data_IF_812162422552
#
_entry.id   IF_812162422552
#
_cell.length_a   1.000
_cell.length_b   1.000
_cell.length_c   1.000
_cell.angle_alpha   90.00
_cell.angle_beta   90.00
_cell.angle_gamma   90.00
#
_symmetry.space_group_name_H-M   'P 1'
#
loop_
_entity.id
_entity.type
_entity.pdbx_description
1 polymer ?
#
# COMPACT_ATOMS: atom_id res chain seq x y z
N UNK A 1 7.04 -22.07 25.63
CA UNK A 1 5.73 -21.78 25.92
C UNK A 1 4.84 -20.79 25.17
N UNK A 2 4.54 -21.14 23.84
CA UNK A 2 3.69 -19.77 23.29
C UNK A 2 2.49 -20.09 24.85
N UNK A 3 2.53 -18.98 24.58
CA UNK A 3 1.22 -18.20 25.67
C UNK A 3 0.06 -18.51 24.91
N UNK A 4 -1.40 -18.70 25.64
CA UNK A 4 -2.21 -18.72 25.53
C UNK A 4 -2.61 -18.01 24.67
N UNK A 5 -3.63 -17.85 23.62
CA UNK A 5 -3.75 -16.21 22.95
C UNK A 5 -4.96 -15.73 23.61
N UNK A 6 -4.66 -13.87 23.68
CA UNK A 6 -5.82 -13.61 24.08
C UNK A 6 -7.44 -13.86 23.82
N UNK A 7 -8.02 -13.27 24.78
CA UNK A 7 -9.38 -13.56 24.58
C UNK A 7 -9.67 -12.07 24.21
N UNK A 8 -10.97 -12.46 22.60
CA UNK A 8 -11.43 -11.07 22.20
C UNK A 8 -12.43 -10.26 23.44
N UNK A 9 -12.54 -8.96 23.23
CA UNK A 9 -13.42 -8.40 23.68
C UNK A 9 -15.08 -8.85 23.33
N UNK A 10 -15.99 -8.16 23.65
CA UNK A 10 -17.53 -8.43 23.45
C UNK A 10 -17.65 -7.65 21.92
N UNK A 11 -17.06 -6.08 21.88
CA UNK A 11 -17.48 -5.52 20.37
C UNK A 11 -16.69 -6.49 19.67
N UNK A 12 -15.23 -7.11 19.73
CA UNK A 12 -14.82 -7.62 18.85
C UNK A 12 -15.67 -9.39 18.36
N UNK A 13 -16.43 -10.42 19.20
CA UNK A 13 -17.08 -10.80 19.14
C UNK A 13 -18.06 -10.91 17.95
N UNK A 14 -18.79 -9.76 17.84
CA UNK A 14 -19.81 -9.41 16.83
C UNK A 14 -19.11 -9.33 15.49
N UNK A 15 -17.81 -8.98 15.43
CA UNK A 15 -17.24 -8.21 14.07
C UNK A 15 -16.86 -9.61 13.38
N UNK A 16 -16.82 -10.61 14.63
CA UNK A 16 -15.85 -11.86 14.68
C UNK A 16 -17.25 -12.72 14.18
N UNK A 17 -18.47 -12.34 14.50
CA UNK A 17 -19.54 -13.73 13.68
C UNK A 17 -19.88 -12.72 12.39
N UNK A 18 -20.02 -11.47 12.19
CA UNK A 18 -20.06 -10.98 10.65
C UNK A 18 -18.68 -11.61 9.86
N UNK A 19 -17.50 -11.40 10.04
CA UNK A 19 -16.59 -12.46 9.57
C UNK A 19 -16.52 -13.48 9.17
N UNK A 20 -16.99 -14.36 10.25
CA UNK A 20 -17.18 -15.99 9.82
C UNK A 20 -18.14 -16.10 8.99
N UNK A 21 -19.74 -15.13 9.11
CA UNK A 21 -20.56 -15.19 8.32
C UNK A 21 -20.33 -15.24 6.81
N UNK A 22 -19.33 -13.79 6.26
CA UNK A 22 -18.90 -13.78 5.20
C UNK A 22 -18.29 -15.25 4.62
N UNK A 23 -16.92 -16.00 5.03
CA UNK A 23 -16.14 -16.57 5.26
C UNK A 23 -17.05 -18.01 4.70
N UNK A 24 -18.30 -17.83 5.76
CA UNK A 24 -19.15 -19.34 5.17
C UNK A 24 -19.93 -19.14 4.03
N UNK A 25 -20.71 -18.25 4.01
CA UNK A 25 -21.68 -18.06 2.55
C UNK A 25 -21.13 -17.04 1.39
N UNK A 26 -19.98 -16.68 1.03
CA UNK A 26 -19.81 -15.39 0.51
C UNK A 26 -19.28 -17.15 -0.70
N UNK A 27 -19.12 -16.22 -2.07
CA UNK A 27 -18.42 -16.84 -2.78
C UNK A 27 -16.76 -16.21 -3.64
N UNK A 28 -16.43 -15.10 -2.71
CA UNK A 28 -15.53 -14.45 -2.72
C UNK A 28 -15.62 -12.98 -3.39
N UNK A 29 -16.76 -12.70 -3.71
CA UNK A 29 -17.34 -11.41 -3.91
C UNK A 29 -16.77 -10.17 -3.19
N UNK A 30 -16.00 -9.15 -3.30
CA UNK A 30 -15.83 -8.00 -2.40
C UNK A 30 -16.86 -7.24 -1.68
N UNK A 31 -16.58 -7.30 -0.75
CA UNK A 31 -18.02 -6.68 0.69
C UNK A 31 -16.58 -5.72 1.68
N UNK A 32 -16.92 -4.92 1.33
CA UNK A 32 -16.63 -3.25 2.26
C UNK A 32 -16.46 -3.60 3.54
N UNK A 33 -17.94 -3.68 4.09
CA UNK A 33 -18.13 -4.27 4.87
C UNK A 33 -17.24 -5.61 5.84
N UNK A 34 -17.36 -6.54 5.34
CA UNK A 34 -16.22 -7.47 5.98
C UNK A 34 -15.00 -6.99 5.64
N UNK A 35 -14.42 -6.28 5.15
CA UNK A 35 -13.11 -5.46 5.03
C UNK A 35 -13.18 -5.05 6.68
N UNK A 36 -13.86 -4.15 6.18
CA UNK A 36 -14.32 -2.77 7.13
C UNK A 36 -14.25 -3.81 9.05
N UNK A 37 -14.74 -4.82 9.05
CA UNK A 37 -14.52 -5.76 10.48
C UNK A 37 -13.43 -6.28 10.62
N UNK A 38 -12.58 -6.57 9.35
CA UNK A 38 -11.32 -7.12 9.68
C UNK A 38 -10.27 -6.01 9.94
N UNK A 39 -10.86 -5.00 9.72
CA UNK A 39 -9.67 -3.98 10.19
C UNK A 39 -10.02 -3.63 11.43
N UNK A 40 -11.21 -3.49 11.44
CA UNK A 40 -11.37 -3.30 13.45
C UNK A 40 -10.90 -4.50 13.96
N UNK A 41 -11.01 -5.88 13.27
CA UNK A 41 -10.29 -6.50 14.40
C UNK A 41 -9.10 -6.70 14.40
N UNK A 42 -8.34 -6.41 13.53
CA UNK A 42 -6.89 -6.25 13.20
C UNK A 42 -6.53 -5.12 14.50
N UNK A 43 -7.07 -3.85 14.79
CA UNK A 43 -6.94 -2.87 15.87
C UNK A 43 -6.83 -3.25 16.96
N UNK A 44 -7.66 -3.92 17.82
CA UNK A 44 -7.99 -4.91 18.66
C UNK A 44 -6.74 -6.06 18.76
N UNK A 45 -6.31 -6.35 17.78
CA UNK A 45 -5.43 -7.27 18.30
C UNK A 45 -3.74 -7.13 18.16
N UNK A 46 -3.49 -5.66 17.28
CA UNK A 46 -2.53 -4.87 17.56
C UNK A 46 -2.02 -4.22 19.41
N UNK A 47 -2.94 -4.32 19.77
CA UNK A 47 -3.00 -3.78 21.46
C UNK A 47 -2.69 -4.75 22.39
N UNK A 48 -2.74 -5.85 22.06
CA UNK A 48 -2.45 -7.12 22.35
C UNK A 48 -1.54 -7.72 22.20
N UNK A 49 -1.06 -8.33 21.23
CA UNK A 49 0.04 -8.97 20.97
C UNK A 49 1.13 -8.02 19.47
N UNK A 50 2.21 -8.48 19.52
CA UNK A 50 3.12 -8.16 18.96
C UNK A 50 3.17 -8.71 17.59
N UNK A 51 3.71 -7.44 16.76
CA UNK A 51 3.35 -7.57 15.22
C UNK A 51 3.07 -9.39 14.75
N UNK A 52 4.41 -9.83 14.68
CA UNK A 52 4.47 -10.87 14.56
C UNK A 52 3.62 -12.03 14.56
N UNK A 53 2.89 -11.53 16.16
CA UNK A 53 1.77 -12.97 16.43
C UNK A 53 0.73 -12.57 15.99
N UNK A 54 0.04 -11.39 15.23
CA UNK A 54 -1.23 -10.81 14.82
C UNK A 54 -1.79 -11.86 14.03
N UNK A 55 -1.57 -12.42 12.78
CA UNK A 55 -1.71 -13.66 11.94
C UNK A 55 -2.13 -14.57 12.87
N UNK A 56 -1.90 -15.05 13.63
CA UNK A 56 -1.99 -16.13 14.30
C UNK A 56 -2.59 -16.49 15.92
N UNK A 57 -2.97 -14.80 15.77
CA UNK A 57 -4.13 -14.35 16.75
C UNK A 57 -5.18 -14.59 16.15
N UNK A 58 -5.54 -13.94 15.04
CA UNK A 58 -6.62 -13.53 14.17
C UNK A 58 -7.13 -15.12 14.34
N UNK A 59 -6.25 -16.05 13.20
CA UNK A 59 -6.83 -17.29 13.11
C UNK A 59 -7.16 -18.14 14.18
N UNK A 60 -6.80 -17.94 15.40
CA UNK A 60 -7.14 -18.38 16.82
C UNK A 60 -8.84 -17.76 16.86
N UNK A 61 -8.53 -16.68 16.77
CA UNK A 61 -10.10 -16.28 17.34
C UNK A 61 -11.09 -16.35 15.93
N UNK A 62 -10.80 -16.71 14.78
CA UNK A 62 -11.73 -16.54 13.44
C UNK A 62 -11.80 -18.19 14.06
N UNK A 63 -11.22 -19.23 14.05
CA UNK A 63 -11.41 -20.68 14.41
C UNK A 63 -12.57 -20.75 15.96
N UNK A 64 -12.26 -20.18 16.82
CA UNK A 64 -13.25 -19.68 17.73
C UNK A 64 -14.79 -19.49 17.85
N UNK A 65 -14.33 -18.40 16.70
CA UNK A 65 -15.95 -18.17 16.58
C UNK A 65 -16.94 -19.08 15.61
N UNK A 66 -16.05 -19.50 14.54
CA UNK A 66 -16.58 -20.97 13.97
C UNK A 66 -17.66 -21.78 14.79
N UNK A 67 -16.63 -22.23 15.85
CA UNK A 67 -16.75 -23.36 16.65
C UNK A 67 -17.84 -22.87 17.52
N UNK A 68 -17.96 -21.60 18.00
CA UNK A 68 -18.98 -20.71 18.78
C UNK A 68 -20.55 -21.37 17.97
N UNK A 69 -20.36 -20.67 16.59
CA UNK A 69 -21.51 -20.58 15.37
C UNK A 69 -21.78 -21.47 15.33
N UNK A 70 -21.15 -23.05 15.41
CA UNK A 70 -21.31 -24.20 14.58
C UNK A 70 -22.40 -24.47 15.30
N UNK A 71 -22.00 -24.78 17.52
CA UNK A 71 -22.64 -25.22 18.28
C UNK A 71 -23.88 -24.67 18.65
N UNK A 72 -23.94 -22.97 18.29
CA UNK A 72 -25.73 -22.17 18.13
C UNK A 72 -26.50 -23.14 16.81
N UNK A 73 -25.99 -23.58 15.89
CA UNK A 73 -26.59 -24.28 14.97
C UNK A 73 -27.33 -23.26 14.03
N UNK A 74 -28.53 -23.92 13.38
CA UNK A 74 -28.81 -22.84 12.39
C UNK A 74 -28.50 -22.81 11.21
N UNK A 75 -28.02 -21.55 10.65
CA UNK A 75 -27.18 -21.39 9.03
C UNK A 75 -25.85 -21.51 9.20
N UNK A 76 -24.99 -22.11 10.76
CA UNK A 76 -24.01 -22.73 10.17
C UNK A 76 -23.81 -24.18 10.86
N UNK A 77 -24.91 -24.90 10.95
CA UNK A 77 -25.23 -25.90 10.91
C UNK A 77 -23.58 -26.93 10.00
N UNK A 78 -23.40 -26.01 9.36
CA UNK A 78 -22.19 -27.15 8.07
C UNK A 78 -21.40 -25.67 7.87
N UNK A 79 -20.40 -25.54 8.86
CA UNK A 79 -18.98 -24.50 8.28
C UNK A 79 -18.44 -25.09 8.10
N UNK A 80 -17.97 -25.96 7.22
CA UNK A 80 -16.80 -26.56 5.90
C UNK A 80 -16.17 -25.68 5.41
N UNK A 81 -16.91 -24.76 4.92
CA UNK A 81 -16.40 -23.47 3.83
C UNK A 81 -15.54 -22.86 4.79
N UNK A 82 -15.61 -22.26 5.89
CA UNK A 82 -15.00 -21.47 6.87
C UNK A 82 -14.24 -22.10 7.71
N UNK A 83 -14.40 -23.02 8.04
CA UNK A 83 -12.84 -24.04 8.81
C UNK A 83 -11.85 -24.34 7.64
N UNK A 84 -12.16 -24.35 6.50
CA UNK A 84 -11.33 -24.54 5.38
C UNK A 84 -10.77 -23.35 4.83
N UNK A 85 -11.61 -22.02 4.35
CA UNK A 85 -10.83 -20.77 4.04
C UNK A 85 -10.18 -20.07 5.13
N UNK A 86 -10.40 -20.60 6.73
CA UNK A 86 -9.68 -19.93 7.74
C UNK A 86 -8.06 -20.69 7.73
N UNK A 87 -8.48 -21.95 7.45
CA UNK A 87 -7.48 -23.03 7.14
C UNK A 87 -5.83 -22.62 6.37
N UNK A 88 -6.82 -22.41 5.27
CA UNK A 88 -5.67 -21.69 3.99
C UNK A 88 -4.97 -20.64 4.16
N UNK A 89 -5.92 -19.43 4.36
CA UNK A 89 -5.61 -18.18 4.24
C UNK A 89 -4.51 -17.75 6.01
N UNK A 90 -4.87 -18.71 7.06
CA UNK A 90 -4.24 -18.07 8.32
C UNK A 90 -2.90 -18.86 8.44
N UNK A 91 -2.82 -19.88 7.67
CA UNK A 91 -1.63 -21.00 7.87
C UNK A 91 -0.78 -21.19 5.93
N UNK A 92 -1.14 -21.55 4.90
CA UNK A 92 -0.76 -22.29 3.60
C UNK A 92 -0.62 -20.97 3.02
N UNK A 93 -1.32 -20.36 2.91
CA UNK A 93 -1.54 -19.17 1.87
C UNK A 93 -0.48 -18.15 1.94
N UNK A 94 -0.44 -17.92 3.16
CA UNK A 94 1.07 -16.88 3.84
C UNK A 94 2.42 -17.38 3.10
N UNK A 95 2.49 -18.64 3.59
CA UNK A 95 3.74 -19.66 3.48
C UNK A 95 4.12 -19.40 1.15
N UNK A 96 2.63 -20.09 1.07
CA UNK A 96 3.09 -20.19 -0.34
C UNK A 96 2.99 -18.93 -1.16
N UNK A 97 2.75 -17.58 -0.77
CA UNK A 97 2.55 -16.08 -1.24
C UNK A 97 4.38 -15.87 -1.18
N UNK A 98 4.77 -16.16 0.39
CA UNK A 98 6.10 -15.91 0.16
C UNK A 98 7.06 -16.27 -0.33
N UNK A 99 6.65 -17.62 -0.54
CA UNK A 99 7.77 -18.62 -1.20
C UNK A 99 7.82 -18.37 -2.55
N UNK A 100 6.68 -17.78 -3.24
CA UNK A 100 6.27 -17.99 -4.88
C UNK A 100 6.83 -15.86 -4.84
N UNK A 101 6.37 -15.02 -4.44
CA UNK A 101 7.77 -14.21 -4.27
C UNK A 101 8.75 -13.95 -3.63
N UNK A 102 9.67 -14.69 -3.19
CA UNK A 102 10.62 -15.03 -2.35
C UNK A 102 11.91 -13.93 -2.88
N UNK A 103 11.95 -13.59 -4.34
CA UNK A 103 12.66 -12.59 -5.16
C UNK A 103 12.39 -11.50 -5.22
N UNK A 104 11.21 -10.70 -5.09
CA UNK A 104 10.44 -9.48 -4.76
C UNK A 104 10.23 -8.68 -3.60
N UNK A 105 10.09 -10.21 -2.81
CA UNK A 105 9.60 -9.27 -1.38
C UNK A 105 10.81 -10.02 -0.26
N UNK A 106 11.63 -10.80 -0.45
CA UNK A 106 12.64 -11.21 0.50
C UNK A 106 12.71 -10.09 1.54
N UNK A 107 12.86 -8.81 1.75
CA UNK A 107 12.85 -7.56 2.49
C UNK A 107 12.33 -7.64 3.16
N UNK A 108 10.76 -7.43 2.80
CA UNK A 108 9.12 -7.50 3.48
C UNK A 108 9.24 -8.68 4.82
N UNK A 109 8.72 -8.01 5.99
CA UNK A 109 8.56 -9.34 6.74
C UNK A 109 7.00 -9.96 6.59
N UNK A 110 6.06 -10.69 6.98
CA UNK A 110 5.06 -11.15 6.60
C UNK A 110 4.47 -10.52 7.33
N UNK A 111 4.64 -9.74 8.70
CA UNK A 111 3.70 -8.99 9.11
C UNK A 111 3.35 -7.74 8.78
N UNK A 112 4.36 -7.15 7.80
CA UNK A 112 4.08 -6.08 6.88
C UNK A 112 3.15 -6.08 5.99
N UNK A 113 3.15 -7.62 5.21
CA UNK A 113 2.54 -7.89 4.21
C UNK A 113 1.20 -8.14 4.41
N UNK A 114 0.91 -9.11 5.47
CA UNK A 114 -0.42 -9.71 5.89
C UNK A 114 -1.20 -8.61 7.17
N UNK A 115 -1.72 -7.62 6.47
CA UNK A 115 -2.73 -6.45 6.61
C UNK A 115 -3.78 -7.08 6.61
N UNK A 116 -4.88 -5.56 7.36
CA UNK A 116 -5.90 -6.03 7.44
C UNK A 116 -6.22 -5.88 5.84
N UNK A 117 -6.69 -5.27 5.04
CA UNK A 117 -7.53 -5.61 3.73
C UNK A 117 -6.64 -6.39 2.47
N UNK A 118 -5.05 -6.67 2.97
CA UNK A 118 -4.41 -8.00 2.26
C UNK A 118 -4.90 -9.22 2.74
N UNK A 119 -5.40 -9.57 3.79
CA UNK A 119 -5.81 -10.38 4.32
C UNK A 119 -6.99 -10.44 3.81
N UNK A 120 -8.19 -9.50 3.90
CA UNK A 120 -9.14 -9.54 3.04
C UNK A 120 -9.36 -10.06 1.39
N UNK A 121 -8.54 -9.68 0.86
CA UNK A 121 -8.28 -9.75 -0.15
C UNK A 121 -7.80 -11.68 -0.69
N UNK A 122 -7.49 -11.91 0.62
CA UNK A 122 -6.48 -13.45 0.32
C UNK A 122 -7.84 -13.98 0.43
N UNK A 123 -8.74 -13.58 1.57
CA UNK A 123 -10.31 -14.68 1.71
C UNK A 123 -11.02 -14.36 0.34
N UNK A 124 -11.06 -13.63 0.17
CA UNK A 124 -11.82 -13.52 -1.40
C UNK A 124 -11.30 -14.34 -2.20
N UNK A 125 -9.98 -14.38 -3.13
CA UNK A 125 -8.64 -14.84 -3.94
C UNK A 125 -9.45 -16.42 -3.46
N UNK A 126 -9.38 -16.49 -2.08
CA UNK A 126 -9.45 -18.59 -1.52
C UNK A 126 -11.11 -18.68 -1.85
N UNK A 127 -11.94 -17.57 -1.32
CA UNK A 127 -13.53 -18.30 -1.82
C UNK A 127 -13.45 -17.93 -3.39
N UNK A 128 -12.94 -17.87 -4.09
CA UNK A 128 -13.48 -17.65 -5.66
C UNK A 128 -12.69 -18.29 -6.51
N UNK A 129 -11.92 -19.50 -5.63
CA UNK A 129 -11.17 -21.16 -6.29
C UNK A 129 -12.36 -22.23 -5.79
N UNK A 130 -13.28 -21.92 -4.92
CA UNK A 130 -14.35 -22.94 -4.82
C UNK A 130 -14.30 -24.38 -4.18
N UNK A 131 -15.17 -25.30 -3.79
CA UNK A 131 -15.00 -26.67 -3.89
C UNK A 131 -14.42 -27.27 -4.31
N UNK A 132 -13.68 -28.40 -4.82
CA UNK A 132 -14.14 -29.23 -3.07
C UNK A 132 -12.51 -28.74 -2.32
N UNK A 133 -12.74 -28.54 -1.09
CA UNK A 133 -12.09 -27.42 0.06
C UNK A 133 -10.63 -28.56 0.09
N UNK A 134 -10.43 -29.66 -0.52
CA UNK A 134 -9.49 -30.67 0.02
C UNK A 134 -8.46 -30.78 -1.02
N UNK A 135 -8.90 -29.65 -2.31
CA UNK A 135 -7.42 -29.47 -3.50
C UNK A 135 -6.90 -28.48 -2.80
N UNK A 136 -5.98 -28.58 -1.90
CA UNK A 136 -5.17 -27.44 -1.20
C UNK A 136 -4.21 -27.04 -2.39
N UNK A 137 -3.52 -27.74 -3.09
CA UNK A 137 -2.75 -27.44 -4.22
C UNK A 137 -3.15 -26.19 -4.79
N UNK A 138 -4.40 -26.81 -5.93
CA UNK A 138 -5.42 -26.25 -6.55
C UNK A 138 -5.27 -24.68 -6.28
N UNK A 139 -6.14 -24.47 -4.84
CA UNK A 139 -6.58 -23.88 -4.40
C UNK A 139 -5.68 -22.44 -4.16
N UNK A 140 -4.16 -22.72 -3.60
CA UNK A 140 -3.35 -21.78 -3.10
C UNK A 140 -2.75 -21.31 -4.42
N UNK A 141 -2.61 -22.42 -5.53
CA UNK A 141 -1.71 -21.81 -6.92
C UNK A 141 -2.94 -20.44 -7.36
N UNK A 142 -4.05 -21.10 -7.67
CA UNK A 142 -4.97 -20.02 -7.96
C UNK A 142 -5.22 -18.88 -7.47
N UNK A 143 -5.34 -18.88 -6.07
CA UNK A 143 -5.50 -17.46 -5.31
C UNK A 143 -3.90 -16.64 -5.69
N UNK A 144 -2.93 -17.94 -5.99
CA UNK A 144 -1.81 -16.64 -5.77
C UNK A 144 -1.92 -15.87 -7.11
N UNK A 145 -2.37 -16.63 -8.13
CA UNK A 145 -2.70 -16.10 -9.79
C UNK A 145 -3.59 -15.05 -9.48
N UNK A 146 -4.71 -15.38 -8.20
CA UNK A 146 -5.86 -14.29 -8.74
C UNK A 146 -4.97 -12.79 -7.49
N UNK A 147 -4.34 -12.92 -6.65
CA UNK A 147 -3.86 -12.02 -6.06
C UNK A 147 -2.55 -11.04 -7.39
N UNK A 148 -2.01 -11.94 -7.70
CA UNK A 148 -0.92 -11.21 -8.42
C UNK A 148 -1.21 -10.39 -10.02
N UNK A 149 -1.80 -9.17 -9.83
CA UNK A 149 -2.56 -8.45 -10.28
C UNK A 149 -2.04 -6.99 -10.50
N UNK A 150 -0.96 -6.65 -9.88
CA UNK A 150 -0.13 -5.51 -10.58
C UNK A 150 1.48 -5.63 -10.83
N UNK A 151 1.83 -5.05 -12.07
CA UNK A 151 3.12 -4.65 -12.35
C UNK A 151 3.45 -3.72 -12.55
N UNK A 152 3.00 -2.29 -12.19
CA UNK A 152 3.30 -1.52 -12.27
C UNK A 152 3.76 -0.89 -14.42
N UNK A 153 4.43 0.27 -14.10
CA UNK A 153 5.00 0.56 -15.06
C UNK A 153 5.90 -0.42 -15.91
N UNK A 154 5.58 -1.08 -16.55
CA UNK A 154 6.53 -1.76 -17.46
C UNK A 154 6.09 -2.15 -19.09
N UNK A 155 7.24 -1.59 -19.54
CA UNK A 155 7.58 -1.51 -20.98
C UNK A 155 7.75 -3.27 -22.08
N UNK A 156 6.28 -3.48 -22.52
CA UNK A 156 6.52 -4.29 -23.01
C UNK A 156 7.07 -4.40 -24.90
N UNK A 157 8.14 -4.54 -24.89
CA UNK A 157 8.69 -4.78 -26.17
C UNK A 157 7.96 -5.57 -27.12
N UNK A 158 8.08 -5.43 -28.56
CA UNK A 158 7.28 -5.39 -29.19
C UNK A 158 8.49 -6.54 -30.07
N UNK A 159 8.40 -7.33 -30.28
CA UNK A 159 9.64 -8.77 -30.70
C UNK A 159 9.73 -8.90 -32.47
N UNK A 160 10.40 -8.91 -32.59
CA UNK A 160 10.96 -9.30 -34.50
C UNK A 160 9.66 -9.86 -34.98
N UNK A 161 8.98 -10.51 -34.63
CA UNK A 161 8.21 -11.46 -34.91
C UNK A 161 6.15 -10.78 -35.04
N UNK A 162 6.61 -9.50 -34.38
CA UNK A 162 5.31 -8.60 -33.59
C UNK A 162 4.16 -8.76 -32.84
N UNK A 163 5.30 -10.07 -31.91
CA UNK A 163 4.49 -10.71 -30.36
C UNK A 163 4.93 -9.34 -29.56
N UNK A 164 3.88 -8.58 -28.92
CA UNK A 164 4.34 -8.07 -27.52
C UNK A 164 4.89 -9.12 -26.33
N UNK A 165 6.04 -9.00 -26.14
CA UNK A 165 6.09 -9.70 -24.65
C UNK A 165 5.14 -9.33 -23.14
N UNK A 166 5.05 -10.10 -23.39
CA UNK A 166 4.15 -10.38 -21.75
C UNK A 166 4.79 -10.36 -20.27
N UNK A 167 4.45 -9.57 -19.47
CA UNK A 167 5.51 -10.17 -18.19
C UNK A 167 5.09 -11.04 -17.50
N UNK A 168 6.36 -11.72 -17.07
CA UNK A 168 6.28 -13.04 -16.46
C UNK A 168 5.21 -13.11 -15.19
N UNK A 169 4.93 -14.05 -14.60
CA UNK A 169 3.71 -14.25 -13.84
C UNK A 169 4.19 -13.92 -12.69
N UNK A 170 5.37 -14.06 -12.21
CA UNK A 170 6.28 -13.65 -11.19
C UNK A 170 6.92 -12.51 -10.93
N UNK A 171 6.76 -11.69 -11.81
CA UNK A 171 6.44 -10.07 -12.27
C UNK A 171 5.57 -9.35 -11.15
N UNK A 172 4.08 -10.17 -11.33
CA UNK A 172 3.21 -9.73 -10.63
C UNK A 172 3.01 -9.66 -9.33
N UNK A 173 2.44 -9.04 -8.33
CA UNK A 173 2.19 -8.88 -7.02
C UNK A 173 0.95 -8.15 -7.08
N UNK A 174 0.32 -9.00 -5.75
CA UNK A 174 -0.95 -7.93 -5.21
C UNK A 174 -0.02 -6.47 -4.38
N UNK A 175 -0.55 -5.55 -4.48
CA UNK A 175 -0.29 -4.36 -4.18
C UNK A 175 -0.98 -4.14 -2.53
N UNK A 176 -0.50 -3.90 -1.91
CA UNK A 176 -1.13 -4.27 -0.61
C UNK A 176 -2.00 -3.01 -0.21
N UNK A 177 -3.72 -3.59 -0.23
CA UNK A 177 -4.47 -2.17 0.03
C UNK A 177 -4.36 -1.70 1.71
N UNK A 178 -4.37 -0.24 1.21
CA UNK A 178 -4.57 0.53 2.44
C UNK A 178 -5.68 1.50 2.43
N UNK A 179 -6.13 1.96 1.21
CA UNK A 179 -7.82 2.03 1.77
C UNK A 179 -8.86 1.69 0.47
N UNK A 180 -10.07 1.26 0.86
CA UNK A 180 -10.77 0.80 0.20
C UNK A 180 -12.03 1.75 -0.30
N UNK A 181 -12.61 1.78 -1.19
CA UNK A 181 -14.05 2.64 -1.12
C UNK A 181 -15.39 1.21 -0.07
N UNK A 182 -16.08 2.23 0.71
CA UNK A 182 -16.92 1.99 1.51
C UNK A 182 -16.07 1.09 2.82
N UNK A 183 -14.87 0.57 3.11
CA UNK A 183 -14.27 0.34 3.85
C UNK A 183 -13.47 1.34 4.99
N UNK A 184 -12.93 2.08 4.47
CA UNK A 184 -12.49 3.19 4.73
C UNK A 184 -10.79 2.78 4.59
N UNK A 185 -9.81 3.51 5.76
CA UNK A 185 -8.03 3.25 5.56
C UNK A 185 -7.91 1.96 6.57
N UNK A 186 -6.99 1.26 6.37
CA UNK A 186 -6.87 0.34 6.82
C UNK A 186 -6.26 0.69 8.19
N UNK A 187 -6.15 -0.40 9.24
CA UNK A 187 -5.85 -0.16 10.46
C UNK A 187 -4.18 -0.14 10.17
N UNK A 188 -3.25 0.37 10.56
CA UNK A 188 -1.61 0.32 10.78
C UNK A 188 -0.91 1.69 10.85
N UNK A 189 0.20 1.40 10.88
CA UNK A 189 1.12 2.81 10.96
C UNK A 189 0.72 3.66 9.49
N UNK A 190 0.17 3.31 8.87
CA UNK A 190 -0.29 4.54 7.20
C UNK A 190 -1.48 5.27 7.81
N UNK A 191 -2.50 4.65 8.83
CA UNK A 191 -3.66 4.94 8.89
C UNK A 191 -3.74 6.48 8.87
N UNK A 192 -3.65 7.33 9.88
CA UNK A 192 -3.82 8.38 10.44
C UNK A 192 -3.02 9.43 8.99
N UNK A 193 -1.83 9.34 8.38
CA UNK A 193 -1.07 9.98 7.56
C UNK A 193 -1.71 10.11 6.30
N UNK A 194 -2.38 8.44 6.12
CA UNK A 194 -3.22 8.39 4.37
C UNK A 194 -4.55 8.97 4.91
N UNK A 195 -5.16 8.62 6.21
CA UNK A 195 -7.16 9.05 6.67
C UNK A 195 -6.57 11.03 6.34
N UNK A 196 -6.50 11.47 7.16
CA UNK A 196 -5.80 13.21 6.85
C UNK A 196 -5.31 13.22 5.33
N UNK A 197 -4.53 12.66 4.60
CA UNK A 197 -4.33 13.34 3.15
C UNK A 197 -5.60 12.72 2.27
N UNK A 198 -6.27 11.51 2.39
CA UNK A 198 -7.53 11.73 1.75
C UNK A 198 -8.49 12.73 1.97
N UNK A 199 -8.87 13.36 3.33
CA UNK A 199 -9.69 14.22 4.09
C UNK A 199 -9.41 15.37 2.82
N UNK A 200 -8.43 15.40 2.99
CA UNK A 200 -7.89 16.78 2.61
C UNK A 200 -7.74 17.28 1.18
N UNK A 201 -7.37 15.39 0.36
CA UNK A 201 -8.06 15.66 -1.31
C UNK A 201 -9.67 16.09 -1.51
N UNK A 202 -10.59 15.05 -0.38
CA UNK A 202 -11.93 15.22 -0.78
C UNK A 202 -12.25 16.79 -0.24
N UNK A 203 -11.26 17.62 0.51
CA UNK A 203 -12.16 19.18 0.29
C UNK A 203 -10.96 20.21 -0.60
N UNK A 204 -10.31 19.68 -1.01
CA UNK A 204 -9.53 20.01 -2.22
C UNK A 204 -10.56 21.18 -3.41
N UNK A 205 -10.06 21.91 -3.97
CA UNK A 205 -10.53 22.38 -5.18
C UNK A 205 -10.94 21.85 -6.16
N UNK A 206 -12.12 21.67 -6.87
CA UNK A 206 -12.72 20.59 -7.73
C UNK A 206 -11.62 21.11 -9.51
N UNK A 207 -11.36 22.26 -9.38
CA UNK A 207 -10.58 22.69 -10.65
C UNK A 207 -8.89 21.67 -10.48
N UNK A 208 -8.11 22.02 -9.29
CA UNK A 208 -7.19 21.19 -9.03
C UNK A 208 -7.27 19.83 -9.14
N UNK A 209 -8.19 19.44 -8.64
CA UNK A 209 -8.69 17.73 -8.85
C UNK A 209 -8.65 17.42 -10.50
N UNK A 210 -9.48 18.58 -11.30
CA UNK A 210 -9.84 18.38 -12.71
C UNK A 210 -7.88 18.11 -13.36
N UNK A 211 -7.62 19.14 -13.35
CA UNK A 211 -6.21 19.88 -13.77
C UNK A 211 -5.14 18.23 -13.74
N UNK A 212 -5.40 17.92 -12.08
CA UNK A 212 -4.40 16.69 -11.92
C UNK A 212 -5.09 15.30 -12.60
N UNK A 213 -6.03 15.20 -12.89
CA UNK A 213 -7.00 13.82 -13.68
C UNK A 213 -7.19 12.83 -12.36
N UNK A 214 -7.73 13.88 -10.85
CA UNK A 214 -8.01 12.77 -9.71
C UNK A 214 -9.32 13.31 -9.69
N UNK A 215 -10.14 12.13 -9.97
CA UNK A 215 -11.65 11.64 -8.99
C UNK A 215 -11.48 11.16 -8.21
N UNK A 216 -12.11 11.88 -7.03
CA UNK A 216 -11.72 10.53 -5.25
C UNK A 216 -13.48 9.94 -5.63
N UNK A 217 -14.17 10.21 -6.58
CA UNK A 217 -15.55 9.70 -6.50
C UNK A 217 -15.56 7.95 -7.54
N UNK A 218 -14.30 8.31 -8.18
CA UNK A 218 -13.58 7.01 -8.73
C UNK A 218 -12.54 6.27 -8.29
N UNK A 219 -12.30 6.23 -6.82
CA UNK A 219 -11.20 6.00 -6.85
C UNK A 219 -11.95 4.74 -5.77
N UNK A 220 -11.49 3.42 -6.45
CA UNK A 220 -11.68 2.23 -5.43
C UNK A 220 -10.61 2.11 -4.51
N UNK A 221 -9.62 2.08 -4.82
CA UNK A 221 -8.54 1.79 -3.72
C UNK A 221 -7.96 2.37 -3.87
N UNK A 222 -6.44 2.82 -2.69
CA UNK A 222 -5.42 3.00 -2.30
C UNK A 222 -4.24 2.05 -2.40
N UNK A 223 -3.39 2.07 -2.73
CA UNK A 223 -3.03 0.61 -2.35
C UNK A 223 -1.22 0.80 -2.24
N UNK A 224 -0.14 -0.48 -1.94
CA UNK A 224 1.19 0.29 -1.57
C UNK A 224 2.04 -0.94 -2.75
N UNK A 225 2.47 -0.22 -3.34
CA UNK A 225 3.58 -1.37 -4.03
C UNK A 225 4.53 -1.96 -2.92
N UNK A 226 4.73 -3.08 -2.35
CA UNK A 226 5.32 -3.70 -1.84
C UNK A 226 6.98 -3.95 -1.79
N UNK A 227 7.05 -4.05 -3.26
CA UNK A 227 8.62 -4.29 -3.86
C UNK A 227 9.42 -3.11 -3.60
N UNK A 228 10.56 -3.78 -3.57
CA UNK A 228 11.47 -2.65 -3.32
C UNK A 228 11.92 -1.60 -3.85
N UNK A 229 11.86 -0.35 -3.88
CA UNK A 229 12.04 0.70 -4.97
C UNK A 229 13.71 0.87 -5.18
N UNK A 230 13.96 0.21 -6.22
CA UNK A 230 15.09 0.75 -6.80
C UNK A 230 15.66 1.90 -8.05
N UNK A 231 16.41 2.71 -7.26
CA UNK A 231 17.06 4.03 -7.03
C UNK A 231 17.14 3.99 -8.99
N UNK A 232 17.83 3.25 -8.95
CA UNK A 232 18.75 3.33 -10.34
C UNK A 232 17.95 2.45 -11.53
N UNK A 233 16.72 1.81 -11.10
CA UNK A 233 16.15 1.04 -12.06
C UNK A 233 15.05 2.56 -13.02
N UNK A 234 15.98 2.02 -14.65
CA UNK A 234 15.53 3.44 -15.62
C UNK A 234 13.56 3.60 -15.80
N UNK A 235 12.96 2.35 -15.05
CA UNK A 235 11.77 3.56 -14.54
C UNK A 235 11.41 4.21 -13.87
N UNK A 236 12.64 3.93 -12.84
CA UNK A 236 11.89 4.77 -11.40
C UNK A 236 13.07 6.02 -11.61
N UNK A 237 13.57 6.57 -12.88
CA UNK A 237 13.79 7.95 -13.37
C UNK A 237 13.02 8.70 -13.62
N UNK A 238 11.75 7.60 -14.14
CA UNK A 238 10.51 8.87 -14.07
C UNK A 238 10.25 9.94 -13.52
N UNK A 239 9.36 11.20 -13.99
CA UNK A 239 9.27 11.83 -12.67
C UNK A 239 8.02 11.77 -12.27
N UNK A 240 8.01 12.02 -10.42
CA UNK A 240 6.99 11.59 -10.29
C UNK A 240 6.52 10.04 -9.56
N UNK A 241 7.55 9.21 -10.43
CA UNK A 241 6.80 7.60 -10.21
C UNK A 241 6.98 6.88 -8.59
N UNK A 242 7.88 7.67 -7.87
CA UNK A 242 8.43 7.40 -6.22
C UNK A 242 7.38 7.80 -5.50
N UNK A 243 6.57 8.71 -6.28
CA UNK A 243 5.15 9.02 -5.39
C UNK A 243 3.95 8.40 -5.70
N UNK A 244 4.28 6.95 -6.96
CA UNK A 244 3.12 6.42 -7.29
C UNK A 244 2.59 6.75 -8.67
N UNK A 245 1.29 6.15 -8.99
CA UNK A 245 0.45 6.11 -10.16
C UNK A 245 -0.93 5.44 -10.12
N UNK A 246 -1.19 6.10 -10.95
CA UNK A 246 -3.07 4.65 -11.49
C UNK A 246 -2.82 3.66 -11.82
N UNK A 247 -3.23 3.23 -11.89
CA UNK A 247 -3.16 1.33 -11.77
C UNK A 247 -3.30 0.76 -13.15
N UNK A 248 -2.78 0.53 -14.47
CA UNK A 248 -3.35 0.36 -15.85
C UNK A 248 -4.24 -0.83 -15.97
N UNK A 249 -3.91 -1.80 -14.95
CA UNK A 249 -4.65 -3.16 -15.02
C UNK A 249 -5.86 -3.09 -14.36
N UNK A 250 -6.31 -1.84 -13.29
CA UNK A 250 -7.38 -2.07 -12.89
C UNK A 250 -8.46 -0.38 -13.60
N UNK A 251 -9.28 -0.82 -14.33
CA UNK A 251 -9.99 -0.35 -15.04
C UNK A 251 -11.29 -0.51 -15.00
N UNK A 252 -12.35 0.21 -14.55
CA UNK A 252 -13.63 0.33 -14.41
C UNK A 252 -13.84 0.21 -15.63
N UNK A 253 -15.70 -0.37 -15.81
CA UNK A 253 -16.47 -0.30 -16.80
C UNK A 253 -16.32 1.26 -17.41
N UNK A 254 -16.24 2.19 -17.21
CA UNK A 254 -16.42 3.62 -17.80
C UNK A 254 -14.75 3.59 -18.32
N UNK A 255 -13.82 2.96 -18.53
CA UNK A 255 -12.69 2.88 -19.18
C UNK A 255 -11.30 3.91 -18.07
N UNK A 256 -11.59 4.00 -16.81
CA UNK A 256 -11.25 5.14 -15.92
C UNK A 256 -10.39 4.33 -15.18
N UNK A 257 -9.09 4.30 -14.49
CA UNK A 257 -8.39 3.51 -13.83
C UNK A 257 -8.98 4.06 -12.14
N UNK A 258 -9.18 2.75 -11.24
CA UNK A 258 -10.02 3.05 -9.75
C UNK A 258 -9.02 3.03 -9.01
N UNK A 259 -7.98 1.83 -9.23
CA UNK A 259 -6.78 1.64 -7.99
C UNK A 259 -5.63 2.90 -8.22
N UNK A 260 -5.24 3.32 -6.92
CA UNK A 260 -4.39 4.32 -7.34
C UNK A 260 -2.80 3.65 -6.26
N UNK A 261 -2.04 3.00 -6.93
CA UNK A 261 -0.52 2.57 -6.81
C UNK A 261 0.70 3.54 -5.73
N UNK A 262 0.97 3.69 -4.02
CA UNK A 262 1.56 4.53 -3.70
C UNK A 262 3.52 3.26 -3.71
N UNK A 263 3.98 4.43 -4.16
CA UNK A 263 5.68 3.75 -3.29
C UNK A 263 5.59 4.05 -1.69
N UNK A 264 6.49 2.41 -1.64
CA UNK A 264 6.50 2.65 -0.44
C UNK A 264 7.82 3.42 0.75
N UNK A 265 8.77 3.59 -0.48
CA UNK A 265 9.83 4.39 -0.32
C UNK A 265 9.05 5.85 0.20
N UNK A 266 8.38 6.40 -0.52
CA UNK A 266 7.53 7.52 -0.33
C UNK A 266 6.84 7.71 1.07
N UNK A 267 5.88 6.91 1.41
CA UNK A 267 5.39 6.55 2.80
C UNK A 267 6.01 6.81 3.36
N UNK A 268 7.09 5.80 3.86
CA UNK A 268 8.00 5.56 4.99
C UNK A 268 8.95 7.18 4.78
N UNK A 269 9.33 7.43 3.99
CA UNK A 269 10.10 9.12 4.34
C UNK A 269 9.07 10.19 5.19
N UNK A 270 7.65 9.48 4.66
CA UNK A 270 6.76 10.59 5.49
C UNK A 270 6.86 10.54 6.61
N UNK A 271 6.40 8.97 7.22
CA UNK A 271 6.32 8.34 8.54
C UNK A 271 7.70 9.00 9.48
N UNK A 272 8.96 9.22 8.73
CA UNK A 272 10.13 9.76 9.53
C UNK A 272 9.80 11.14 10.34
N UNK A 273 9.34 11.49 9.49
CA UNK A 273 8.71 13.44 10.07
C UNK A 273 7.87 13.17 11.33
N UNK A 274 6.99 12.40 10.61
CA UNK A 274 6.28 11.91 12.23
C UNK A 274 6.52 11.56 13.35
N UNK A 275 7.18 10.84 13.23
CA UNK A 275 8.13 10.36 14.49
C UNK A 275 8.27 11.24 15.63
N UNK A 276 7.77 11.26 16.40
CA UNK A 276 7.66 12.16 17.79
C UNK A 276 9.31 12.48 17.99
N UNK A 277 10.27 11.51 18.39
CA UNK A 277 11.67 11.78 18.48
C UNK A 277 12.27 12.77 17.58
N UNK A 278 11.55 12.66 15.83
CA UNK A 278 12.08 14.13 15.52
C UNK A 278 11.09 15.34 15.67
N UNK A 279 10.59 15.30 15.91
CA UNK A 279 9.81 16.37 16.71
C UNK A 279 10.56 17.40 17.29
N UNK A 280 10.70 18.79 16.66
CA UNK A 280 11.54 19.90 17.33
C UNK A 280 10.93 20.44 18.45
N UNK A 281 11.09 20.72 19.90
CA UNK A 281 10.48 21.54 21.03
C UNK A 281 9.87 22.49 20.53
N UNK A 282 8.75 22.33 20.72
CA UNK A 282 7.26 23.26 20.48
C UNK A 282 6.28 23.30 19.86
N UNK A 283 6.72 22.24 18.69
CA UNK A 283 6.01 22.15 17.92
C UNK A 283 5.05 20.44 18.19
N UNK A 284 3.55 20.47 17.90
CA UNK A 284 3.01 19.38 18.52
C UNK A 284 3.41 18.47 17.34
N UNK A 285 2.82 17.20 17.72
CA UNK A 285 3.16 16.10 16.61
C UNK A 285 2.07 16.10 15.67
N UNK A 286 0.65 16.37 16.28
CA UNK A 286 -0.29 16.24 15.42
C UNK A 286 -0.07 17.55 14.05
N UNK A 287 0.40 18.91 14.39
CA UNK A 287 0.97 19.41 13.14
C UNK A 287 1.61 19.06 12.02
N UNK A 288 3.25 17.43 12.56
CA UNK A 288 3.84 17.23 11.98
C UNK A 288 2.97 16.19 10.97
N UNK A 289 1.93 15.60 11.31
CA UNK A 289 1.32 14.57 10.89
C UNK A 289 0.56 15.42 9.66
N UNK A 290 -0.08 16.66 10.31
CA UNK A 290 -0.91 17.25 9.11
C UNK A 290 0.11 17.81 7.75
N UNK A 291 0.92 18.13 8.05
CA UNK A 291 2.01 18.57 7.03
C UNK A 291 2.47 17.87 6.33
N UNK A 292 2.56 16.07 7.10
CA UNK A 292 3.02 15.16 5.82
C UNK A 292 1.97 14.01 5.08
N UNK A 293 0.04 14.51 5.68
CA UNK A 293 -0.67 13.86 5.33
C UNK A 293 -0.97 15.41 3.59
N UNK A 294 -0.49 16.46 4.15
CA UNK A 294 -0.74 17.63 2.98
C UNK A 294 0.41 17.61 1.73
N UNK A 295 1.77 16.88 2.39
CA UNK A 295 2.72 16.53 1.52
C UNK A 295 2.16 15.48 0.71
N UNK A 296 1.62 14.32 1.15
CA UNK A 296 1.22 13.22 0.64
C UNK A 296 -0.21 13.77 -0.42
N UNK A 297 -0.86 14.08 0.12
CA UNK A 297 -1.99 15.09 -1.32
C UNK A 297 -1.72 15.14 -1.78
N UNK A 298 -0.35 16.42 -1.61
CA UNK A 298 -0.11 16.77 -3.25
C UNK A 298 1.15 15.93 -3.44
N UNK A 299 1.62 15.09 -3.47
CA UNK A 299 2.44 14.31 -4.34
C UNK A 299 1.22 13.09 -5.17
N UNK A 300 -0.10 12.56 -4.31
CA UNK A 300 -0.68 12.08 -5.35
C UNK A 300 -1.34 12.42 -6.40
N UNK A 301 -1.86 13.76 -6.46
CA UNK A 301 -2.00 14.64 -7.40
C UNK A 301 -1.11 15.39 -8.08
N UNK A 302 0.32 15.13 -8.16
CA UNK A 302 1.22 15.30 -8.89
C UNK A 302 1.49 13.78 -9.56
N UNK A 303 1.46 12.60 -8.92
CA UNK A 303 1.78 11.33 -10.09
C UNK A 303 0.38 11.11 -10.48
N UNK A 304 -0.92 11.89 -9.84
CA UNK A 304 -2.07 11.89 -10.97
C UNK A 304 -1.98 12.20 -12.58
N UNK A 305 -1.40 13.58 -11.83
CA UNK A 305 -1.40 13.94 -13.22
C UNK A 305 -0.01 13.55 -14.71
N UNK A 306 0.77 13.06 -13.73
CA UNK A 306 1.92 12.11 -15.02
C UNK A 306 1.81 11.22 -15.63
N UNK A 307 0.43 10.01 -15.03
CA UNK A 307 -0.23 8.68 -15.14
C UNK A 307 -1.49 9.13 -16.08
N UNK A 308 -2.20 10.00 -15.38
CA UNK A 308 -3.33 10.61 -16.30
C UNK A 308 -4.22 9.15 -15.49
N UNK A 309 -5.97 9.36 -15.60
CA UNK A 309 -6.74 8.77 -14.98
C UNK A 309 -7.27 7.76 -15.96
N UNK A 310 -7.00 7.57 -17.17
CA UNK A 310 -7.23 6.19 -17.84
C UNK A 310 -6.32 6.22 -19.34
N UNK A 311 -6.42 5.06 -20.12
CA UNK A 311 -5.77 4.98 -20.95
C UNK A 311 -5.71 5.56 -22.17
N UNK A 312 -4.71 6.01 -22.72
CA UNK A 312 -4.53 7.27 -24.00
C UNK A 312 -4.57 8.33 -23.26
N UNK A 313 -5.00 9.13 -22.08
CA UNK A 313 -4.98 10.11 -21.06
C UNK A 313 -4.24 11.62 -21.57
N UNK A 314 -2.53 10.58 -21.26
CA UNK A 314 -1.82 11.43 -22.12
C UNK A 314 -1.60 10.91 -23.50
N UNK A 315 -1.76 11.35 -25.00
CA UNK A 315 -1.09 10.89 -26.16
C UNK A 315 0.19 10.91 -26.44
N UNK A 316 0.49 10.42 -27.60
CA UNK A 316 2.20 10.60 -28.06
C UNK A 316 2.94 11.86 -28.21
N UNK A 317 1.46 12.90 -28.28
CA UNK A 317 2.11 14.50 -28.27
C UNK A 317 2.57 15.16 -27.20
N UNK A 318 2.09 14.79 -26.02
CA UNK A 318 2.51 15.16 -25.04
C UNK A 318 3.99 14.61 -24.55
N UNK A 319 4.56 15.72 -24.08
CA UNK A 319 6.00 15.35 -23.58
C UNK A 319 6.46 15.68 -22.04
N UNK A 320 7.31 15.21 -21.41
CA UNK A 320 7.35 15.38 -19.81
C UNK A 320 7.98 16.82 -20.03
N UNK A 321 8.36 17.46 -20.91
CA UNK A 321 8.72 19.48 -21.11
C UNK A 321 7.17 20.08 -20.91
N UNK A 322 6.39 19.26 -21.55
CA UNK A 322 5.04 20.58 -21.71
C UNK A 322 3.95 19.98 -20.15
N UNK A 323 4.10 18.97 -20.01
CA UNK A 323 3.53 18.51 -18.71
C UNK A 323 4.17 18.78 -17.47
N UNK A 324 5.06 18.92 -17.23
CA UNK A 324 5.93 18.80 -15.91
C UNK A 324 5.30 20.59 -15.20
N UNK A 325 5.52 21.81 -16.48
CA UNK A 325 4.87 23.00 -16.11
C UNK A 325 3.40 22.96 -15.85
N UNK A 326 2.89 22.21 -16.03
CA UNK A 326 1.44 22.45 -15.73
C UNK A 326 1.14 21.55 -14.47
N UNK A 327 1.87 20.10 -14.00
CA UNK A 327 2.12 19.90 -12.60
C UNK A 327 2.57 20.48 -11.47
N UNK A 328 3.61 21.73 -11.74
CA UNK A 328 3.85 22.79 -10.97
C UNK A 328 3.14 23.62 -11.13
N UNK A 329 2.03 23.89 -11.75
CA UNK A 329 1.13 25.19 -11.50
C UNK A 329 0.25 24.85 -10.42
N UNK A 330 -0.62 23.41 -10.80
CA UNK A 330 -1.75 22.96 -10.09
C UNK A 330 -1.25 22.69 -8.79
N UNK A 331 -0.04 22.01 -8.93
CA UNK A 331 1.25 21.86 -7.13
C UNK A 331 0.65 22.93 -6.38
N UNK A 332 1.75 24.50 -7.09
CA UNK A 332 1.68 25.55 -6.41
C UNK A 332 0.43 26.07 -5.96
N UNK A 333 -0.67 26.36 -6.75
CA UNK A 333 -2.12 26.46 -6.67
C UNK A 333 -2.26 25.90 -5.41
N UNK A 334 -2.67 24.42 -5.32
CA UNK A 334 -3.18 23.16 -3.81
C UNK A 334 -2.31 23.86 -2.93
N UNK A 335 -1.44 24.18 -2.62
CA UNK A 335 -0.68 24.29 -1.24
C UNK A 335 -0.80 25.86 -1.04
N UNK A 336 -0.82 26.58 -1.76
CA UNK A 336 -1.06 28.00 -1.38
C UNK A 336 -2.73 28.40 -0.89
N UNK A 337 -3.46 27.15 -1.33
CA UNK A 337 -4.65 27.24 -0.86
C UNK A 337 -5.31 26.47 0.22
N UNK A 338 -4.51 25.56 0.45
CA UNK A 338 -4.31 24.68 1.74
C UNK A 338 -3.66 25.79 2.97
N UNK A 339 -2.66 26.64 2.71
CA UNK A 339 -2.37 27.50 3.57
C UNK A 339 -2.66 28.99 4.01
N UNK A 340 -3.52 29.14 3.12
CA UNK A 340 -4.68 29.96 2.77
C UNK A 340 -5.89 30.02 4.27
N UNK A 341 -5.92 28.57 4.27
CA UNK A 341 -6.98 27.79 4.86
C UNK A 341 -6.18 27.51 6.04
N UNK A 342 -4.92 27.38 6.68
CA UNK A 342 -4.19 26.74 7.63
C UNK A 342 -4.53 28.14 8.84
N UNK A 343 -5.09 27.68 9.86
CA UNK A 343 -5.83 28.93 11.32
C UNK A 343 -4.97 28.70 12.12
N UNK A 344 -4.60 29.64 13.24
CA UNK A 344 -4.31 29.46 14.64
C UNK A 344 -2.52 29.39 14.58
N UNK A 345 -1.66 28.74 15.80
CA UNK A 345 -0.65 29.06 15.77
C UNK A 345 0.28 28.32 14.53
N UNK A 346 -0.10 27.00 14.38
CA UNK A 346 0.45 25.95 13.29
C UNK A 346 0.25 26.75 12.01
N UNK A 347 -0.97 28.08 11.51
CA UNK A 347 -0.83 28.14 10.34
C UNK A 347 0.14 29.52 10.27
N UNK A 348 0.10 30.35 11.11
CA UNK A 348 0.70 31.26 11.47
C UNK A 348 2.70 30.62 11.53
N UNK A 349 2.97 29.72 11.75
CA UNK A 349 4.62 29.27 11.71
C UNK A 349 4.29 28.64 10.42
N UNK A 350 3.37 28.19 9.61
CA UNK A 350 3.24 27.71 8.39
C UNK A 350 3.49 28.74 6.95
N UNK A 351 2.92 29.76 7.56
CA UNK A 351 3.63 30.96 6.79
C UNK A 351 4.74 32.10 6.84
N UNK A 352 5.01 31.84 8.00
CA UNK A 352 6.57 32.60 8.57
C UNK A 352 7.66 31.38 7.43
N UNK A 353 7.84 29.82 7.67
CA UNK A 353 8.30 28.72 7.04
C UNK A 353 7.90 29.25 5.36
N UNK A 354 6.76 29.36 5.16
CA UNK A 354 6.41 29.49 3.61
C UNK A 354 7.67 30.60 3.58
N UNK A 355 7.55 31.63 3.72
CA UNK A 355 8.54 32.95 3.60
C UNK A 355 9.77 32.52 3.46
N UNK A 356 10.15 32.16 4.64
CA UNK A 356 11.84 31.70 4.50
C UNK A 356 11.84 30.61 3.44
N UNK A 357 11.57 29.78 3.45
CA UNK A 357 11.54 28.65 2.54
C UNK A 357 11.35 28.62 1.18
N UNK A 358 10.04 30.31 0.70
CA UNK A 358 9.93 30.63 -0.54
C UNK A 358 8.71 29.55 -1.11
N UNK A 359 8.39 28.72 -0.44
CA UNK A 359 7.00 27.65 -0.60
C UNK A 359 6.64 27.08 -0.29
N UNK A 360 5.38 27.32 0.27
CA UNK A 360 4.13 26.30 1.30
C UNK A 360 4.68 25.16 1.60
N UNK A 361 4.29 24.85 2.74
CA UNK A 361 4.77 23.61 3.45
C UNK A 361 6.02 23.39 3.07
N UNK A 362 7.02 24.13 2.94
CA UNK A 362 8.29 24.46 2.57
C UNK A 362 9.23 22.66 3.23
N UNK A 363 9.15 23.00 4.90
CA UNK A 363 9.69 22.05 5.58
C UNK A 363 9.25 20.43 5.39
N UNK A 364 7.91 20.94 5.04
CA UNK A 364 8.19 18.90 4.80
C UNK A 364 8.41 18.44 3.38
N UNK A 365 8.05 19.04 2.57
CA UNK A 365 8.16 18.90 1.28
C UNK A 365 10.30 18.58 0.77
N UNK A 366 10.83 19.93 1.99
CA UNK A 366 12.35 19.55 1.90
C UNK A 366 12.17 18.27 2.56
N UNK A 367 11.81 17.76 3.64
CA UNK A 367 12.15 16.40 4.53
C UNK A 367 11.90 15.50 3.22
N UNK A 368 10.69 15.33 2.42
CA UNK A 368 10.36 14.07 2.33
C UNK A 368 11.68 14.12 0.71
N UNK A 369 12.19 14.83 -0.08
CA UNK A 369 12.98 15.06 -0.72
C UNK A 369 14.78 14.86 -0.17
N UNK A 370 14.98 15.11 0.83
CA UNK A 370 16.28 15.04 1.58
C UNK A 370 16.16 14.00 2.17
N UNK A 371 14.69 12.64 2.48
CA UNK A 371 15.13 11.58 2.97
C UNK A 371 15.15 10.95 1.63
N UNK A 372 14.49 10.96 0.83
CA UNK A 372 14.24 10.09 -0.72
C UNK A 372 15.98 10.57 -1.60
N UNK A 373 16.44 11.47 -1.39
CA UNK A 373 17.71 11.35 -1.83
C UNK A 373 18.90 11.08 -0.80
N UNK A 374 18.56 10.76 0.09
CA UNK A 374 19.76 10.20 1.31
C UNK A 374 19.14 8.63 1.24
N UNK A 375 17.97 7.94 1.06
CA UNK A 375 17.85 6.63 0.43
C UNK A 375 18.88 5.94 -0.55
N UNK A 376 18.62 6.94 -1.61
CA UNK A 376 18.94 6.78 -2.72
C UNK A 376 20.47 6.72 -2.75
N UNK A 377 21.00 7.75 -1.74
CA UNK A 377 22.84 8.00 -1.36
C UNK A 377 23.22 6.73 -1.02
N UNK A 378 22.38 5.66 -0.12
CA UNK A 378 23.00 4.69 0.65
C UNK A 378 23.04 3.84 -0.03
N UNK A 379 21.91 3.69 -1.42
CA UNK A 379 22.08 2.48 -1.95
C UNK A 379 22.96 2.44 -2.80
N UNK A 380 23.04 3.59 -3.78
CA UNK A 380 23.75 3.58 -4.74
C UNK A 380 25.25 3.62 -4.27
N UNK A 381 25.51 4.01 -2.88
CA UNK A 381 26.88 3.82 -2.24
C UNK A 381 27.45 2.09 -1.88
N UNK A 382 26.19 1.33 -1.62
CA UNK A 382 26.22 0.02 -0.98
C UNK A 382 26.84 -0.88 -1.99
N UNK A 383 25.88 -0.30 -3.14
CA UNK A 383 26.07 -1.55 -4.51
C UNK A 383 27.35 -0.64 -5.40
N UNK A 384 27.63 0.04 -5.09
CA UNK A 384 29.35 0.31 -5.74
C UNK A 384 30.19 -0.33 -4.74
N UNK A 385 30.14 -0.36 -3.42
CA UNK A 385 31.26 -0.68 -2.50
C UNK A 385 30.91 -2.54 -2.90
N UNK A 386 29.58 -3.13 -2.69
CA UNK A 386 29.67 -4.35 -3.36
C UNK A 386 30.32 -4.58 -4.59
N UNK A 387 30.26 -3.86 -5.64
CA UNK A 387 30.81 -4.14 -6.90
C UNK A 387 32.48 -4.23 -6.61
N UNK A 388 33.22 -2.92 -6.10
CA UNK A 388 34.19 -2.52 -5.51
C UNK A 388 34.99 -4.28 -5.26
N UNK A 389 34.64 -4.22 -3.74
CA UNK A 389 34.75 -5.56 -2.96
C UNK A 389 34.61 -6.68 -3.89
N UNK A 390 33.82 -6.79 -4.43
CA UNK A 390 33.33 -8.54 -5.68
C UNK A 390 34.94 -8.63 -7.03
N UNK A 391 35.37 -6.79 -7.12
CA UNK A 391 36.41 -6.66 -8.24
C UNK A 391 37.75 -7.13 -7.07
N UNK A 392 38.01 -6.83 -5.88
CA UNK A 392 38.98 -7.10 -4.86
C UNK A 392 38.92 -8.71 -4.53
N UNK A 393 38.23 -9.69 -5.30
CA UNK A 393 37.91 -11.02 -4.77
C UNK A 393 37.46 -11.11 -3.56
N UNK A 394 36.67 -10.10 -2.77
CA UNK A 394 36.40 -10.21 -1.57
C UNK A 394 34.68 -10.29 -1.70
N UNK A 395 34.41 -11.41 -1.59
CA UNK A 395 32.89 -12.36 -2.08
C UNK A 395 32.39 -11.82 -0.82
N UNK A 396 32.95 -12.44 0.28
CA UNK A 396 31.53 -12.33 1.59
C UNK A 396 31.72 -10.52 2.35
N UNK A 397 32.84 -9.79 1.74
CA UNK A 397 32.01 -8.40 2.32
C UNK A 397 31.35 -8.03 0.82
N UNK A 398 31.23 -8.12 -0.79
CA UNK A 398 30.48 -7.74 -0.96
C UNK A 398 29.22 -8.14 -1.55
N UNK A 399 28.80 -9.56 -0.78
CA UNK A 399 27.46 -9.94 -0.23
C UNK A 399 27.01 -9.25 1.00
N UNK A 400 27.96 -8.95 1.70
CA UNK A 400 27.46 -7.66 2.95
C UNK A 400 26.73 -6.63 2.37
N UNK A 401 27.40 -6.59 1.22
CA UNK A 401 27.08 -5.04 0.78
C UNK A 401 25.50 -5.14 0.35
N UNK A 402 25.71 -6.11 -0.98
CA UNK A 402 24.34 -6.35 -1.49
C UNK A 402 23.63 -6.52 -0.77
N UNK A 403 23.48 -7.84 0.44
CA UNK A 403 22.17 -8.24 1.33
C UNK A 403 21.65 -6.47 2.07
N UNK A 404 22.75 -5.83 2.17
CA UNK A 404 22.01 -4.71 2.66
C UNK A 404 21.27 -4.01 1.84
N UNK A 405 21.20 -3.83 0.89
CA UNK A 405 20.23 -3.05 -0.62
C UNK A 405 19.10 -3.97 -0.59
N UNK A 406 18.13 -3.51 -0.09
CA UNK A 406 16.99 -4.42 -0.39
C UNK A 406 16.15 -4.33 -1.34
N UNK A 407 16.81 -4.50 -2.37
CA UNK A 407 15.95 -4.54 -3.79
C UNK A 407 16.44 -5.87 -4.98
N UNK A 408 15.23 -6.68 -5.54
CA UNK A 408 16.05 -7.85 -6.35
C UNK A 408 16.91 -7.50 -7.60
N UNK A 409 17.33 -6.82 -7.95
CA UNK A 409 18.57 -6.29 -8.79
C UNK A 409 19.49 -5.99 -8.14
N UNK A 410 19.91 -5.77 -6.73
CA UNK A 410 21.74 -5.92 -6.12
C UNK A 410 22.51 -6.80 -6.39
#
# INVERSE_FOLDING_TARGET
MKSQPPQPADADVVLLDEAVGYLNFSSGASDPKFLGSLSELYRSIEQLVPRDEMLDTLGHWLRSAVKRLERVGGAFADATQAKAVIGLVAEKLPKAYCEFHRDLLHHQSPSEVWRPFFMGRACEAVLSQGAPWSETERILDGAVGELNDYVGYRPAAVLASGTRSEPYPHEYVRPIPLYIRGAGVATGQYEEVLSRALAILQEADPDILARAWFDFDRLDEIALDPRAYDFDHPVNRRPNYHFGQWDPLHISPQGYYSRFVLQQVTLDALLTRCDPRNCPPGVEPTDRLDEAAAVLAGTVLMASGTSGDAPGRHDSSVTLSTLLPQIAAYRDDFYQQLLAKAAGPHGDRLREEAQRSRQPFGGARQHLNHELARRRAIQLQRVHLALLFARMGRSEAALKQADSVRVASA
#
